data_IF_650575260811
#
_entry.id   IF_650575260811
#
_cell.length_a   1.000
_cell.length_b   1.000
_cell.length_c   1.000
_cell.angle_alpha   90.00
_cell.angle_beta   90.00
_cell.angle_gamma   90.00
#
_symmetry.space_group_name_H-M   'P 1'
#
loop_
_entity.id
_entity.type
_entity.pdbx_description
1 polymer ?
#
# COMPACT_ATOMS: atom_id res chain seq x y z
N UNK A 1 28.71 -7.39 33.81
CA UNK A 1 29.14 -6.60 32.76
C UNK A 1 28.17 -5.95 32.70
N UNK A 2 28.40 -4.39 32.51
CA UNK A 2 26.93 -3.94 32.00
C UNK A 2 26.90 -3.58 30.82
N UNK A 3 25.28 -4.30 30.30
CA UNK A 3 25.50 -4.71 28.60
C UNK A 3 24.41 -2.70 28.13
N UNK A 4 24.68 -2.17 27.30
CA UNK A 4 23.90 -1.07 26.78
C UNK A 4 22.51 -1.22 26.98
N UNK A 5 22.07 -0.39 27.86
CA UNK A 5 20.49 -0.38 28.05
C UNK A 5 19.52 0.21 26.49
N UNK A 6 18.98 -0.33 25.96
CA UNK A 6 17.78 -0.12 24.24
C UNK A 6 16.73 0.70 25.02
N UNK A 7 16.35 1.45 25.06
CA UNK A 7 15.08 1.92 26.27
C UNK A 7 14.40 1.29 25.33
N UNK A 8 13.11 0.56 25.74
CA UNK A 8 11.44 0.56 25.24
C UNK A 8 10.87 1.80 24.39
N UNK A 9 9.77 2.00 23.81
CA UNK A 9 9.02 2.76 23.75
C UNK A 9 8.72 4.11 24.58
N UNK A 10 9.22 3.99 26.14
CA UNK A 10 9.56 4.50 27.18
C UNK A 10 9.75 6.26 27.63
N UNK A 11 10.59 6.42 26.40
CA UNK A 11 11.25 7.78 26.37
C UNK A 11 9.88 8.55 25.30
N UNK A 12 9.06 7.69 24.59
CA UNK A 12 8.01 8.88 24.38
C UNK A 12 7.54 9.57 25.43
N UNK A 13 7.12 10.62 25.96
CA UNK A 13 6.70 11.31 26.71
C UNK A 13 5.06 10.95 27.29
N UNK A 14 4.66 9.88 28.37
CA UNK A 14 3.19 9.46 28.49
C UNK A 14 2.15 10.44 28.28
N UNK A 15 1.82 11.38 28.28
CA UNK A 15 0.98 12.18 28.55
C UNK A 15 0.10 12.18 26.78
N UNK A 16 0.82 12.65 25.89
CA UNK A 16 0.34 13.19 24.65
C UNK A 16 -0.18 12.57 23.89
N UNK A 17 0.91 10.44 23.51
CA UNK A 17 0.25 9.79 22.55
C UNK A 17 -0.96 9.21 23.61
N UNK A 18 -1.05 9.08 24.48
CA UNK A 18 -2.12 8.72 25.72
C UNK A 18 -3.35 9.55 25.20
N UNK A 19 -3.26 10.38 25.78
CA UNK A 19 -5.15 11.48 25.46
C UNK A 19 -5.77 11.79 24.26
N UNK A 20 -4.78 11.61 23.16
CA UNK A 20 -5.01 11.29 21.97
C UNK A 20 -5.64 9.59 21.41
N UNK A 21 -5.36 9.15 22.10
CA UNK A 21 -5.63 7.35 22.16
C UNK A 21 -7.01 7.03 22.24
N UNK A 22 -7.56 7.74 23.46
CA UNK A 22 -8.40 7.36 24.10
C UNK A 22 -9.82 7.75 23.21
N UNK A 23 -9.91 8.72 22.38
CA UNK A 23 -11.08 9.16 21.39
C UNK A 23 -11.70 8.98 20.15
N UNK A 24 -10.24 8.67 19.62
CA UNK A 24 -10.57 8.33 17.93
C UNK A 24 -9.39 7.46 17.22
N UNK A 25 -9.64 6.86 16.98
CA UNK A 25 -8.82 5.57 16.43
C UNK A 25 -8.66 5.66 15.34
N UNK A 26 -7.85 6.40 14.36
CA UNK A 26 -7.18 6.81 13.39
C UNK A 26 -5.78 6.10 13.03
N UNK A 27 -5.05 6.22 12.05
CA UNK A 27 -4.05 5.99 11.58
C UNK A 27 -2.62 6.82 12.21
N UNK A 28 -1.76 6.67 12.85
CA UNK A 28 -0.69 7.71 13.56
C UNK A 28 -0.04 8.58 12.12
N UNK A 29 -0.42 9.61 12.31
CA UNK A 29 0.28 10.52 11.39
C UNK A 29 1.99 10.99 11.63
N UNK A 30 2.97 10.92 10.04
CA UNK A 30 3.84 11.03 9.78
C UNK A 30 3.94 12.17 8.98
N UNK A 31 3.94 13.80 9.66
CA UNK A 31 3.90 14.79 9.28
C UNK A 31 5.00 15.88 9.04
N UNK A 32 4.88 16.42 9.98
CA UNK A 32 6.16 17.77 10.20
C UNK A 32 7.23 16.63 10.51
N UNK A 33 8.69 17.01 10.26
CA UNK A 33 9.64 16.56 10.84
C UNK A 33 9.51 14.99 10.88
N UNK A 34 8.63 14.37 9.76
CA UNK A 34 8.75 13.26 9.07
C UNK A 34 9.65 11.80 8.95
N UNK A 35 11.12 12.38 9.08
CA UNK A 35 12.14 11.90 9.00
C UNK A 35 12.66 11.22 9.72
N UNK A 36 12.27 12.01 11.18
CA UNK A 36 12.23 11.53 12.69
C UNK A 36 11.05 10.64 12.98
N UNK A 37 9.90 10.90 12.56
CA UNK A 37 9.09 9.34 12.94
C UNK A 37 9.37 8.09 11.95
N UNK A 38 10.12 8.53 10.83
CA UNK A 38 10.34 7.24 9.90
C UNK A 38 11.25 6.53 10.33
N UNK A 39 12.30 7.45 11.15
CA UNK A 39 14.01 6.91 11.71
C UNK A 39 13.57 6.21 13.05
N UNK A 40 12.30 6.31 13.92
CA UNK A 40 11.45 6.05 15.19
C UNK A 40 11.12 4.76 14.79
N UNK A 41 10.73 4.27 13.14
CA UNK A 41 9.83 3.07 13.05
C UNK A 41 10.47 2.43 12.14
N UNK A 42 11.34 2.91 11.45
CA UNK A 42 12.60 2.24 10.46
C UNK A 42 13.97 2.90 10.65
N UNK A 43 14.23 2.39 11.84
CA UNK A 43 16.16 2.68 12.21
C UNK A 43 16.97 2.40 11.02
N UNK A 44 17.70 3.80 10.85
CA UNK A 44 18.44 3.76 9.83
C UNK A 44 17.81 4.21 8.40
N UNK A 45 17.03 4.25 8.50
CA UNK A 45 16.08 4.35 6.98
C UNK A 45 16.08 6.17 6.34
N UNK A 46 16.83 6.67 7.09
CA UNK A 46 17.55 8.35 6.88
C UNK A 46 18.77 7.99 5.69
N UNK A 47 19.58 7.01 6.22
CA UNK A 47 20.60 6.67 5.37
C UNK A 47 20.90 5.43 4.14
N UNK A 48 19.19 5.45 3.82
CA UNK A 48 18.68 4.34 2.43
C UNK A 48 19.19 5.16 1.31
N UNK A 49 19.91 4.26 0.50
CA UNK A 49 19.46 5.13 -1.32
C UNK A 49 17.91 5.14 -1.49
N UNK A 50 18.16 6.81 -2.47
CA UNK A 50 17.36 7.03 -2.76
C UNK A 50 17.71 7.91 -4.24
N UNK A 51 16.37 7.93 -5.13
CA UNK A 51 17.38 8.47 -6.47
C UNK A 51 16.06 10.06 -6.78
N UNK A 52 16.54 11.12 -6.91
CA UNK A 52 15.64 12.55 -6.98
C UNK A 52 15.29 12.60 -8.62
N UNK A 53 15.91 12.01 -9.10
CA UNK A 53 15.81 12.11 -10.83
C UNK A 53 14.32 11.18 -10.61
N UNK A 54 13.94 10.43 -10.29
CA UNK A 54 12.55 9.80 -10.42
C UNK A 54 11.53 11.11 -9.29
N UNK A 55 11.66 11.91 -9.07
CA UNK A 55 10.39 12.93 -8.40
C UNK A 55 10.31 14.03 -9.19
N UNK A 56 9.62 13.33 -10.23
CA UNK A 56 8.56 14.23 -10.67
C UNK A 56 7.12 14.51 -10.51
N UNK A 57 6.51 15.55 -10.55
CA UNK A 57 5.53 15.98 -9.55
C UNK A 57 4.39 15.88 -11.17
N UNK A 58 3.85 14.73 -11.01
CA UNK A 58 3.10 14.52 -12.18
C UNK A 58 1.68 13.83 -11.61
N UNK A 59 0.21 14.50 -12.26
CA UNK A 59 -0.85 14.26 -12.13
C UNK A 59 -1.41 13.09 -11.80
N UNK A 60 -1.51 12.41 -10.80
CA UNK A 60 -2.24 10.67 -10.86
C UNK A 60 -1.08 10.10 -10.80
N UNK A 61 -0.16 10.44 -10.28
CA UNK A 61 0.89 9.52 -9.32
C UNK A 61 1.60 9.94 -8.27
N UNK A 62 2.61 9.51 -7.74
CA UNK A 62 3.09 9.56 -6.54
C UNK A 62 3.99 10.79 -6.68
N UNK A 63 3.70 11.55 -6.03
CA UNK A 63 4.04 12.84 -5.30
C UNK A 63 5.79 12.71 -4.86
N UNK A 64 6.94 14.16 -4.85
CA UNK A 64 7.89 13.75 -4.92
C UNK A 64 8.19 13.23 -3.22
N UNK A 65 7.42 13.14 -2.18
CA UNK A 65 7.50 12.65 -1.10
C UNK A 65 7.18 11.50 -0.62
N UNK A 66 5.95 11.21 -1.50
CA UNK A 66 5.48 9.63 -1.42
C UNK A 66 6.49 9.22 -2.26
N UNK A 67 7.03 9.08 -3.24
CA UNK A 67 8.27 8.58 -3.89
C UNK A 67 9.78 8.61 -3.19
N UNK A 68 10.15 9.44 -2.01
CA UNK A 68 10.77 9.48 -1.40
C UNK A 68 11.07 8.13 -0.71
N UNK A 69 9.41 8.48 0.08
CA UNK A 69 8.87 7.22 1.16
C UNK A 69 9.25 6.06 0.64
N UNK A 70 8.84 5.99 -0.60
CA UNK A 70 8.51 4.49 -1.67
C UNK A 70 10.05 4.34 -1.52
N UNK A 71 10.79 4.79 -2.19
CA UNK A 71 12.70 4.13 -2.55
C UNK A 71 13.05 4.08 -0.87
N UNK A 72 13.22 4.86 0.16
CA UNK A 72 13.69 4.66 1.37
C UNK A 72 13.48 3.19 1.97
N UNK A 73 11.93 2.82 2.30
CA UNK A 73 11.18 1.94 2.62
C UNK A 73 11.73 0.81 1.76
N UNK A 74 11.48 0.88 0.81
CA UNK A 74 12.23 -0.46 -0.43
C UNK A 74 13.78 -0.69 -0.14
N UNK A 75 14.17 0.42 0.11
CA UNK A 75 15.81 0.39 0.33
C UNK A 75 16.47 -0.44 1.18
N UNK A 76 15.36 0.31 2.55
CA UNK A 76 15.75 -0.01 4.18
C UNK A 76 15.22 -1.38 4.53
N UNK A 77 14.30 -2.31 3.67
CA UNK A 77 13.55 -3.57 3.82
C UNK A 77 14.55 -4.73 2.83
N UNK A 78 14.78 -3.84 1.78
CA UNK A 78 15.83 -4.79 1.02
C UNK A 78 15.18 -6.15 0.44
N UNK A 79 13.99 -5.66 -0.01
CA UNK A 79 12.76 -7.06 -0.10
C UNK A 79 13.39 -7.86 -1.38
N UNK A 80 13.23 -9.12 -1.18
CA UNK A 80 12.95 -10.45 -2.55
C UNK A 80 11.99 -10.66 -2.88
N UNK A 81 11.10 -10.49 -2.45
CA UNK A 81 9.39 -10.67 -2.75
C UNK A 81 8.56 -9.40 -2.89
N UNK A 82 8.43 -8.78 -4.07
CA UNK A 82 7.62 -7.48 -4.18
C UNK A 82 6.44 -7.68 -5.08
N UNK A 83 5.06 -7.06 -4.39
CA UNK A 83 3.78 -7.15 -4.80
C UNK A 83 3.24 -5.69 -5.11
N UNK A 84 2.73 -5.20 -6.32
CA UNK A 84 2.18 -4.20 -6.89
C UNK A 84 0.56 -4.14 -7.23
N UNK A 85 0.03 -3.83 -6.86
CA UNK A 85 -1.47 -3.84 -7.84
C UNK A 85 -1.68 -1.96 -7.90
N UNK A 86 -1.95 -1.65 -9.25
CA UNK A 86 -1.78 -1.00 -9.74
C UNK A 86 -0.18 0.25 -10.34
N UNK A 87 -0.08 -1.13 -11.51
CA UNK A 87 1.48 -0.99 -11.92
C UNK A 87 1.28 0.96 -13.16
N UNK A 88 0.32 1.27 -13.59
CA UNK A 88 0.04 1.97 -14.61
C UNK A 88 1.31 2.79 -15.44
N UNK A 89 1.64 3.73 -15.29
CA UNK A 89 2.87 4.16 -16.50
C UNK A 89 4.12 3.53 -15.47
N UNK A 90 4.13 2.69 -14.62
CA UNK A 90 5.05 2.19 -14.01
C UNK A 90 6.22 2.73 -12.93
N UNK A 91 5.38 3.92 -12.73
CA UNK A 91 7.34 4.77 -11.80
C UNK A 91 7.29 3.83 -10.20
N UNK A 92 6.49 3.72 -9.77
CA UNK A 92 6.73 2.76 -8.46
C UNK A 92 7.08 1.73 -9.33
N UNK A 93 6.85 0.77 -9.68
CA UNK A 93 7.67 -0.40 -10.33
C UNK A 93 8.90 0.10 -10.42
N UNK A 94 9.22 0.67 -11.16
CA UNK A 94 10.57 1.10 -11.25
C UNK A 94 11.42 1.87 -10.25
N UNK A 95 11.20 2.53 -9.53
CA UNK A 95 11.58 2.61 -8.22
C UNK A 95 11.88 1.12 -7.25
N UNK A 96 10.89 0.10 -7.66
CA UNK A 96 11.20 -1.19 -6.80
C UNK A 96 11.93 -1.52 -7.36
N UNK A 97 12.04 -1.78 -8.68
CA UNK A 97 12.94 -2.58 -9.80
C UNK A 97 14.67 -2.00 -9.38
N UNK A 98 14.77 -0.67 -9.36
CA UNK A 98 15.92 -0.02 -9.62
C UNK A 98 16.57 -0.36 -7.78
N UNK A 99 16.07 -0.16 -6.95
CA UNK A 99 16.02 -0.40 -5.19
C UNK A 99 16.40 -1.07 -4.91
N UNK A 100 15.60 -2.61 -5.61
CA UNK A 100 15.17 -3.63 -4.59
C UNK A 100 17.08 -4.68 -4.88
N UNK A 101 17.24 -5.37 -4.39
CA UNK A 101 18.03 -6.47 -4.41
C UNK A 101 18.08 -7.25 -6.08
N UNK A 102 19.49 -7.73 -6.68
CA UNK A 102 19.29 -8.23 -7.86
C UNK A 102 18.88 -9.50 -8.27
N UNK A 103 18.65 -9.99 -7.31
CA UNK A 103 17.99 -11.41 -7.17
C UNK A 103 16.09 -11.46 -6.48
N UNK A 104 15.84 -10.14 -6.51
CA UNK A 104 14.26 -9.87 -6.22
C UNK A 104 13.70 -10.10 -7.13
N UNK A 105 11.88 -10.50 -6.89
CA UNK A 105 11.24 -10.51 -8.13
C UNK A 105 9.96 -9.73 -7.62
N UNK A 106 9.51 -9.00 -8.46
CA UNK A 106 8.22 -8.08 -8.19
C UNK A 106 7.10 -8.89 -8.92
N UNK A 107 5.71 -9.03 -8.97
CA UNK A 107 4.75 -8.93 -9.42
C UNK A 107 3.62 -7.54 -9.50
N UNK A 108 3.94 -7.25 -10.57
CA UNK A 108 2.93 -5.96 -10.75
C UNK A 108 1.60 -6.32 -11.68
N UNK A 109 0.42 -5.83 -11.13
CA UNK A 109 -1.01 -6.25 -11.81
C UNK A 109 -1.64 -5.03 -11.87
N UNK A 110 -2.08 -5.08 -12.82
CA UNK A 110 -2.95 -3.90 -13.52
C UNK A 110 -4.26 -4.55 -14.21
N UNK A 111 -5.46 -3.35 -14.96
CA UNK A 111 -6.63 -4.14 -15.21
C UNK A 111 -6.39 -4.51 -16.70
N UNK A 112 -6.97 -5.73 -17.19
CA UNK A 112 -6.52 -5.78 -18.68
C UNK A 112 -7.64 -4.69 -19.32
N UNK A 113 -7.19 -4.84 -20.71
CA UNK A 113 -7.55 -3.40 -21.66
C UNK A 113 -9.31 -3.51 -21.71
N UNK A 114 -10.02 -4.75 -22.23
CA UNK A 114 -11.58 -4.67 -22.32
C UNK A 114 -12.40 -4.20 -21.04
N UNK A 115 -11.68 -4.81 -19.94
CA UNK A 115 -12.49 -4.60 -18.31
C UNK A 115 -12.31 -3.43 -18.10
N UNK A 116 -11.59 -2.25 -18.21
CA UNK A 116 -10.95 -1.19 -18.25
C UNK A 116 -12.15 0.10 -19.00
N UNK A 117 -12.70 -0.44 -19.84
CA UNK A 117 -13.67 0.10 -20.56
C UNK A 117 -15.22 0.31 -19.92
N UNK A 118 -15.22 -0.97 -19.40
CA UNK A 118 -16.75 -1.45 -18.89
C UNK A 118 -16.61 -0.48 -17.02
N UNK A 119 -15.52 0.13 -16.97
CA UNK A 119 -15.67 0.76 -15.19
C UNK A 119 -17.10 1.70 -15.10
N UNK A 120 -17.56 1.49 -14.66
CA UNK A 120 -18.71 2.11 -14.12
C UNK A 120 -19.30 1.71 -12.36
N UNK A 121 -17.96 1.85 -11.56
CA UNK A 121 -18.24 1.35 -10.50
C UNK A 121 -18.79 3.34 -9.68
N UNK A 122 -20.10 2.98 -9.15
CA UNK A 122 -20.45 4.39 -8.08
C UNK A 122 -19.33 5.10 -7.19
N UNK A 123 -18.17 4.13 -7.00
CA UNK A 123 -17.21 5.23 -6.18
C UNK A 123 -15.97 4.99 -7.06
N UNK A 124 -15.60 4.95 -8.20
CA UNK A 124 -14.52 4.94 -8.65
C UNK A 124 -14.45 6.44 -9.51
N UNK A 125 -13.54 7.29 -9.01
CA UNK A 125 -13.58 8.52 -9.53
C UNK A 125 -12.65 8.48 -10.38
N UNK A 126 -12.00 7.13 -10.55
CA UNK A 126 -10.92 6.71 -11.74
C UNK A 126 -11.46 6.86 -13.24
N UNK A 127 -12.56 7.16 -13.43
CA UNK A 127 -13.20 6.78 -15.22
C UNK A 127 -12.47 7.78 -16.14
N UNK A 128 -11.89 8.59 -15.29
CA UNK A 128 -11.17 9.86 -16.44
C UNK A 128 -9.24 9.20 -16.65
N UNK A 129 -9.04 8.60 -15.28
CA UNK A 129 -8.12 7.82 -15.36
C UNK A 129 -7.71 6.26 -16.14
N UNK A 130 -8.68 5.79 -16.13
CA UNK A 130 -8.60 4.45 -16.69
C UNK A 130 -8.68 4.84 -18.19
N UNK A 131 -9.84 6.01 -18.75
CA UNK A 131 -9.33 6.50 -20.23
C UNK A 131 -8.12 7.17 -20.63
N UNK A 132 -7.49 8.06 -19.69
CA UNK A 132 -6.12 8.41 -19.84
C UNK A 132 -4.94 7.56 -20.14
N UNK A 133 -4.81 6.82 -19.25
CA UNK A 133 -3.97 5.33 -19.59
C UNK A 133 -3.62 4.24 -20.29
N UNK A 134 -4.60 4.38 -21.75
CA UNK A 134 -4.39 3.29 -22.52
C UNK A 134 -3.19 2.91 -23.46
N UNK A 135 -2.26 4.38 -22.94
CA UNK A 135 -1.06 3.86 -24.04
C UNK A 135 0.14 3.36 -23.52
N UNK A 136 0.57 3.41 -22.15
CA UNK A 136 1.96 3.24 -21.90
C UNK A 136 1.92 2.27 -20.10
N UNK A 137 1.09 1.15 -19.93
CA UNK A 137 1.66 0.31 -19.01
C UNK A 137 2.71 -0.23 -18.78
N UNK A 138 3.05 0.53 -17.40
CA UNK A 138 4.62 -0.41 -16.96
C UNK A 138 5.62 0.39 -18.44
N UNK A 139 5.67 1.23 -19.22
CA UNK A 139 6.36 1.72 -20.24
C UNK A 139 7.61 2.35 -19.01
N UNK A 140 7.59 2.88 -17.97
CA UNK A 140 9.09 3.02 -17.33
C UNK A 140 9.90 2.85 -16.94
N UNK A 141 9.44 1.33 -16.61
CA UNK A 141 10.61 0.04 -16.74
C UNK A 141 10.94 -0.40 -17.27
N UNK A 142 10.30 -0.82 -18.53
CA UNK A 142 10.47 -1.83 -19.34
C UNK A 142 12.05 -1.51 -20.18
N UNK A 143 12.56 -0.40 -20.29
CA UNK A 143 13.72 0.21 -20.83
C UNK A 143 15.28 -0.01 -20.00
N UNK A 144 14.80 -0.12 -18.48
CA UNK A 144 15.55 -0.69 -17.18
C UNK A 144 16.31 -1.80 -17.65
N UNK A 145 17.83 -1.94 -17.06
CA UNK A 145 18.69 -3.15 -16.74
C UNK A 145 17.68 -3.55 -15.83
N UNK A 146 17.32 -3.57 -15.16
CA UNK A 146 16.89 -3.76 -14.19
C UNK A 146 15.07 -4.85 -14.47
N UNK A 147 14.44 -4.30 -15.69
CA UNK A 147 12.99 -4.75 -15.98
C UNK A 147 12.94 -6.58 -15.70
N UNK A 148 14.06 -7.28 -15.89
CA UNK A 148 13.65 -8.84 -15.48
C UNK A 148 13.26 -9.40 -14.31
N UNK A 149 13.11 -8.38 -13.10
CA UNK A 149 12.66 -8.60 -12.03
C UNK A 149 10.89 -8.49 -11.78
N UNK A 150 10.42 -8.27 -13.42
CA UNK A 150 9.41 -7.65 -13.06
C UNK A 150 8.52 -8.91 -13.67
N UNK A 151 7.13 -9.41 -13.01
CA UNK A 151 6.15 -9.96 -14.03
C UNK A 151 5.04 -9.55 -13.92
N UNK A 152 4.73 -8.88 -14.95
CA UNK A 152 3.16 -8.42 -15.10
C UNK A 152 2.33 -9.02 -15.59
N UNK A 153 1.26 -9.06 -14.36
CA UNK A 153 -0.31 -9.67 -14.92
C UNK A 153 -1.35 -7.80 -15.05
N UNK A 154 -2.29 -8.83 -16.24
CA UNK A 154 -3.00 -8.16 -16.61
C UNK A 154 -4.32 -8.54 -16.21
N UNK A 155 -5.55 -8.36 -15.23
CA UNK A 155 -5.96 -9.09 -14.85
C UNK A 155 -6.87 -8.31 -14.11
N UNK A 156 -8.54 -8.29 -13.92
CA UNK A 156 -9.60 -7.90 -12.91
C UNK A 156 -9.11 -8.59 -11.43
N UNK A 157 -8.59 -7.82 -10.14
CA UNK A 157 -8.56 -9.10 -9.22
C UNK A 157 -9.84 -9.45 -8.54
N UNK A 158 -10.67 -8.50 -8.79
CA UNK A 158 -12.62 -9.12 -8.18
C UNK A 158 -12.99 -9.78 -9.19
N UNK A 159 -13.39 -11.29 -8.29
CA UNK A 159 -14.19 -11.97 -8.91
C UNK A 159 -15.71 -11.76 -9.53
N UNK A 160 -16.29 -12.18 -10.99
CA UNK A 160 -17.14 -12.08 -11.77
C UNK A 160 -18.70 -12.05 -10.50
N UNK A 161 -18.68 -13.05 -9.36
CA UNK A 161 -19.33 -12.75 -8.30
C UNK A 161 -19.41 -11.61 -7.31
N UNK A 162 -18.41 -11.06 -7.27
CA UNK A 162 -18.06 -9.47 -7.16
C UNK A 162 -18.44 -8.60 -7.31
N UNK A 163 -17.98 -8.25 -8.71
CA UNK A 163 -18.21 -7.47 -9.70
C UNK A 163 -20.01 -7.49 -10.24
N UNK A 164 -20.46 -8.31 -10.09
CA UNK A 164 -22.02 -8.39 -10.24
C UNK A 164 -22.65 -7.74 -8.77
N UNK A 165 -22.45 -8.11 -7.22
CA UNK A 165 -22.65 -7.36 -6.48
C UNK A 165 -22.63 -6.31 -6.22
N UNK A 166 -21.22 -5.66 -6.56
CA UNK A 166 -21.17 -4.36 -6.65
C UNK A 166 -22.08 -3.77 -7.90
N UNK A 167 -22.33 -4.27 -9.24
CA UNK A 167 -23.15 -3.57 -10.06
C UNK A 167 -24.90 -3.61 -9.75
N UNK A 168 -25.24 -4.65 -8.79
CA UNK A 168 -26.63 -4.90 -8.82
C UNK A 168 -27.07 -4.47 -7.68
N UNK A 169 -26.31 -4.79 -6.30
CA UNK A 169 -27.15 -4.76 -4.88
C UNK A 169 -27.53 -2.99 -4.19
N UNK A 170 -28.13 -2.57 -3.46
CA UNK A 170 -28.13 -1.74 -2.73
C UNK A 170 -27.31 -1.81 -1.87
N UNK A 171 -26.76 -0.49 -1.00
CA UNK A 171 -25.73 -0.70 -0.07
C UNK A 171 -25.75 -1.27 1.01
N UNK A 172 -26.38 -1.02 1.67
CA UNK A 172 -26.95 -2.35 2.72
C UNK A 172 -26.38 -3.79 2.55
N UNK A 173 -26.94 -4.47 1.30
CA UNK A 173 -26.70 -5.89 0.76
C UNK A 173 -25.40 -5.97 0.66
N UNK A 174 -24.94 -4.83 -0.22
CA UNK A 174 -23.93 -4.99 -0.70
C UNK A 174 -22.80 -4.92 0.18
N UNK A 175 -22.89 -4.36 1.58
CA UNK A 175 -22.01 -4.50 2.33
C UNK A 175 -22.03 -5.32 3.39
N UNK A 176 -23.19 -5.90 3.52
CA UNK A 176 -23.36 -7.33 4.16
C UNK A 176 -22.78 -8.79 3.56
N UNK A 177 -23.22 -9.01 2.21
CA UNK A 177 -22.68 -9.83 1.35
C UNK A 177 -21.05 -9.56 1.21
N UNK A 178 -20.53 -8.50 0.79
CA UNK A 178 -18.68 -8.80 0.47
C UNK A 178 -18.37 -9.06 1.70
N UNK A 179 -18.93 -8.68 2.80
CA UNK A 179 -17.93 -9.26 4.08
C UNK A 179 -18.13 -10.31 4.34
N UNK A 180 -19.05 -10.96 4.38
CA UNK A 180 -19.28 -12.53 4.48
C UNK A 180 -18.56 -12.95 3.23
N UNK A 181 -18.49 -12.80 1.94
CA UNK A 181 -17.62 -13.11 0.54
C UNK A 181 -16.27 -13.07 1.10
N UNK A 182 -15.85 -11.62 1.70
CA UNK A 182 -14.65 -11.53 2.10
C UNK A 182 -13.80 -13.11 2.90
N UNK A 183 -14.70 -12.84 3.94
CA UNK A 183 -14.80 -14.30 4.59
C UNK A 183 -14.49 -15.51 4.44
N UNK A 184 -15.55 -16.07 3.67
CA UNK A 184 -15.23 -17.14 3.03
C UNK A 184 -14.36 -16.71 1.37
N UNK A 185 -13.14 -15.96 1.48
CA UNK A 185 -12.16 -15.63 0.61
C UNK A 185 -12.88 -15.85 -0.99
N UNK A 186 -13.64 -15.16 -1.86
CA UNK A 186 -14.73 -15.20 -3.00
C UNK A 186 -14.29 -14.23 -3.36
N UNK A 187 -14.15 -13.20 -2.52
CA UNK A 187 -13.63 -11.64 -3.45
C UNK A 187 -12.92 -11.95 -4.21
N UNK A 188 -12.04 -12.47 -4.39
CA UNK A 188 -10.81 -12.56 -5.58
C UNK A 188 -11.06 -13.69 -6.74
N UNK A 189 -10.65 -13.43 -7.91
CA UNK A 189 -10.84 -14.40 -8.49
C UNK A 189 -10.04 -15.30 -8.02
N UNK A 190 -10.31 -16.70 -8.74
CA UNK A 190 -9.63 -17.59 -7.84
C UNK A 190 -8.27 -17.79 -8.86
N UNK A 191 -8.27 -17.57 -10.40
CA UNK A 191 -7.58 -17.90 -11.31
C UNK A 191 -6.33 -16.55 -10.51
N UNK A 192 -6.60 -15.13 -10.35
CA UNK A 192 -5.65 -14.25 -9.97
C UNK A 192 -4.82 -15.09 -8.80
N UNK A 193 -5.64 -15.44 -7.49
CA UNK A 193 -5.45 -16.17 -6.27
C UNK A 193 -3.81 -17.27 -6.61
N UNK A 194 -4.30 -18.22 -7.90
CA UNK A 194 -3.79 -19.24 -8.36
C UNK A 194 -1.95 -18.63 -8.68
N UNK A 195 -1.99 -17.20 -9.62
CA UNK A 195 -0.96 -16.31 -10.19
C UNK A 195 -0.13 -16.13 -8.94
N UNK A 196 -0.66 -15.37 -8.38
CA UNK A 196 0.00 -14.86 -6.78
C UNK A 196 0.63 -16.19 -6.47
N UNK A 197 -0.25 -17.26 -6.03
CA UNK A 197 0.62 -18.32 -5.16
C UNK A 197 1.72 -19.16 -6.26
N UNK A 198 1.80 -19.61 -7.43
CA UNK A 198 2.45 -19.36 -8.35
C UNK A 198 3.57 -18.88 -8.45
N UNK A 199 3.12 -17.35 -8.34
CA UNK A 199 4.66 -16.30 -8.42
C UNK A 199 5.35 -16.24 -7.13
N UNK A 200 4.97 -16.64 -5.88
CA UNK A 200 5.55 -16.41 -4.71
C UNK A 200 6.11 -17.91 -4.47
N UNK A 201 6.00 -18.99 -5.36
CA UNK A 201 6.45 -20.20 -4.67
C UNK A 201 6.89 -20.78 -3.40
N UNK A 202 5.72 -20.70 -2.47
CA UNK A 202 5.50 -20.82 -1.29
C UNK A 202 6.76 -20.00 -0.43
N UNK A 203 7.10 -18.69 -1.15
CA UNK A 203 7.33 -18.07 -0.37
C UNK A 203 6.55 -16.94 0.61
N UNK A 204 6.52 -15.86 1.02
CA UNK A 204 6.26 -14.87 1.78
C UNK A 204 6.56 -13.34 0.97
N UNK A 205 5.79 -12.69 0.99
CA UNK A 205 5.88 -11.28 0.72
C UNK A 205 6.56 -10.77 1.86
N UNK A 206 7.55 -9.72 1.09
CA UNK A 206 8.05 -8.62 2.03
C UNK A 206 7.74 -7.21 1.50
N UNK A 207 7.38 -6.76 1.03
CA UNK A 207 6.54 -5.82 0.26
C UNK A 207 5.43 -6.14 -0.56
N UNK A 208 4.20 -5.45 -0.56
CA UNK A 208 3.25 -4.83 -1.18
C UNK A 208 2.51 -3.39 -1.09
N UNK A 209 2.57 -2.62 -2.35
CA UNK A 209 2.22 -1.91 -2.47
C UNK A 209 1.11 -1.58 -2.82
N UNK A 210 -0.60 -1.03 -2.77
CA UNK A 210 -1.37 -1.01 -3.04
C UNK A 210 -1.91 0.43 -3.51
N UNK A 211 -2.14 0.71 -4.41
CA UNK A 211 -2.40 1.56 -5.75
C UNK A 211 -3.29 1.57 -6.61
N UNK A 212 -4.34 0.81 -6.25
CA UNK A 212 -5.82 0.35 -7.45
C UNK A 212 -6.58 0.87 -7.37
N UNK A 213 -7.95 1.47 -8.07
CA UNK A 213 -8.97 1.70 -8.20
C UNK A 213 -9.42 2.20 -7.26
N UNK A 214 -8.72 2.92 -5.91
CA UNK A 214 -9.18 4.02 -4.90
C UNK A 214 -10.56 3.52 -3.97
N UNK A 215 -11.08 2.49 -3.89
CA UNK A 215 -12.53 2.11 -3.50
C UNK A 215 -12.27 0.88 -2.52
N UNK A 216 -12.98 0.72 -1.55
CA UNK A 216 -13.53 0.30 -0.37
C UNK A 216 -13.15 -1.40 -0.40
N UNK A 217 -13.44 -1.63 -1.82
CA UNK A 217 -13.71 -3.33 -1.95
C UNK A 217 -12.81 -3.74 -2.39
N UNK A 218 -11.90 -3.02 -3.56
CA UNK A 218 -10.66 -3.56 -3.83
C UNK A 218 -9.28 -3.14 -2.70
N UNK A 219 -9.58 -2.04 -2.39
CA UNK A 219 -8.70 -2.06 -0.95
C UNK A 219 -8.63 -3.07 0.02
N UNK A 220 -10.34 -3.46 0.66
CA UNK A 220 -10.13 -4.53 1.39
C UNK A 220 -9.93 -5.59 1.19
N UNK A 221 -10.28 -6.73 -0.35
CA UNK A 221 -9.59 -7.44 -0.93
C UNK A 221 -8.21 -7.66 -1.07
N UNK A 222 -7.58 -6.59 -1.07
CA UNK A 222 -5.83 -6.43 -1.88
C UNK A 222 -5.43 -6.70 -0.05
N UNK A 223 -5.77 -5.93 0.91
CA UNK A 223 -5.12 -6.16 2.19
C UNK A 223 -5.80 -7.38 2.68
N UNK A 224 -6.75 -8.10 2.58
CA UNK A 224 -6.51 -9.32 3.39
C UNK A 224 -6.27 -10.22 2.29
N UNK A 225 -6.01 -10.05 1.08
CA UNK A 225 -5.14 -11.24 0.11
C UNK A 225 -3.78 -10.99 0.57
N UNK A 226 -3.06 -10.10 1.19
CA UNK A 226 -1.88 -9.82 1.25
C UNK A 226 -1.30 -10.00 2.54
N UNK A 227 -2.15 -9.44 3.53
CA UNK A 227 -1.98 -9.99 4.90
C UNK A 227 -1.25 -11.05 5.44
N UNK A 228 -2.36 -12.50 5.06
CA UNK A 228 -2.15 -13.94 5.47
C UNK A 228 -0.68 -13.98 5.14
N UNK A 229 0.23 -13.46 3.62
CA UNK A 229 0.99 -13.92 3.05
C UNK A 229 2.19 -13.10 3.56
N UNK A 230 2.21 -12.14 4.28
CA UNK A 230 3.31 -10.85 4.21
C UNK A 230 4.28 -11.83 5.27
N UNK A 231 5.65 -11.80 5.10
CA UNK A 231 6.51 -11.95 5.88
C UNK A 231 6.85 -12.15 7.23
N UNK A 232 7.76 -12.43 7.96
CA UNK A 232 7.55 -11.35 9.61
C UNK A 232 8.60 -10.19 9.24
N UNK A 233 8.27 -9.33 9.33
CA UNK A 233 8.87 -7.35 9.15
C UNK A 233 8.61 -6.98 7.90
N UNK A 234 7.37 -7.85 7.14
CA UNK A 234 7.25 -7.35 5.89
C UNK A 234 6.46 -5.75 5.95
N UNK A 235 6.23 -5.34 4.81
CA UNK A 235 5.23 -3.88 4.61
C UNK A 235 4.21 -3.99 3.69
N UNK A 236 3.46 -3.29 4.28
CA UNK A 236 2.36 -3.17 3.18
C UNK A 236 1.86 -1.82 3.00
N UNK A 237 2.11 -0.94 2.10
CA UNK A 237 2.05 0.52 1.50
C UNK A 237 0.69 0.83 0.95
N UNK A 238 0.04 1.58 1.04
CA UNK A 238 -1.30 1.86 0.60
C UNK A 238 -1.59 2.87 -0.02
N UNK A 239 -1.71 3.75 -1.67
CA UNK A 239 -1.67 5.11 -1.16
C UNK A 239 -3.20 5.42 -0.95
N UNK A 240 -3.36 6.98 -1.13
CA UNK A 240 -4.66 7.08 -1.12
C UNK A 240 -5.36 7.35 0.02
N UNK A 241 -4.96 7.66 0.89
CA UNK A 241 -5.62 7.10 2.52
C UNK A 241 -5.81 9.44 2.27
N UNK A 242 -6.53 9.33 3.39
CA UNK A 242 -7.09 10.23 4.03
C UNK A 242 -7.71 11.60 2.76
N UNK A 243 -7.94 11.47 1.80
CA UNK A 243 -9.22 11.91 0.60
C UNK A 243 -10.67 11.61 0.62
N UNK A 244 -11.15 12.60 1.52
CA UNK A 244 -12.07 12.46 2.07
C UNK A 244 -13.74 12.65 1.06
N UNK A 245 -13.35 13.18 -0.18
CA UNK A 245 -13.85 13.77 -1.29
C UNK A 245 -13.52 12.91 -2.72
N UNK A 246 -12.29 12.03 -2.89
CA UNK A 246 -12.20 11.37 -4.17
C UNK A 246 -12.37 10.41 -3.94
N UNK A 247 -11.20 9.22 -2.65
CA UNK A 247 -11.25 8.16 -2.40
C UNK A 247 -11.31 7.72 -0.80
N UNK A 248 -12.83 7.94 -0.34
CA UNK A 248 -13.32 7.91 0.34
C UNK A 248 -13.09 6.39 1.15
N UNK A 249 -13.35 5.33 0.42
CA UNK A 249 -13.38 4.07 0.42
C UNK A 249 -11.77 3.30 1.43
N UNK A 250 -10.79 4.12 0.40
CA UNK A 250 -9.66 3.59 1.26
C UNK A 250 -9.68 4.02 2.93
N UNK A 251 -9.73 5.11 3.03
CA UNK A 251 -9.94 5.81 4.39
C UNK A 251 -11.32 5.16 5.11
N UNK A 252 -12.14 4.83 5.37
CA UNK A 252 -13.10 4.25 5.72
C UNK A 252 -13.09 2.62 5.78
N UNK A 253 -11.85 1.98 4.89
CA UNK A 253 -11.55 0.93 5.32
C UNK A 253 -10.42 1.13 6.26
N UNK A 254 -9.69 1.84 5.97
CA UNK A 254 -8.43 1.33 7.41
C UNK A 254 -8.61 2.24 8.67
N UNK A 255 -9.50 2.94 8.39
CA UNK A 255 -10.13 3.92 9.81
C UNK A 255 -11.18 2.82 10.41
N UNK A 256 -11.89 1.27 9.90
CA UNK A 256 -12.56 0.65 10.10
C UNK A 256 -11.47 -0.74 10.99
N UNK A 257 -10.73 -0.91 10.19
CA UNK A 257 -9.87 -1.85 11.07
C UNK A 257 -9.02 -1.53 12.24
N UNK A 258 -8.68 -0.19 12.01
CA UNK A 258 -7.97 0.29 13.21
C UNK A 258 -9.26 0.34 14.55
N UNK A 259 -10.08 0.99 13.89
CA UNK A 259 -11.39 1.04 15.19
C UNK A 259 -11.63 -0.49 15.71
N UNK A 260 -12.36 -1.17 14.80
CA UNK A 260 -13.03 -2.76 14.97
C UNK A 260 -12.02 -3.78 15.44
N UNK A 261 -10.60 -3.55 14.49
CA UNK A 261 -10.36 -5.10 14.79
C UNK A 261 -8.83 -4.31 15.20
N UNK A 262 -8.45 -3.37 15.80
CA UNK A 262 -7.44 -3.08 16.60
C UNK A 262 -6.02 -2.97 16.05
N UNK A 263 -5.73 -2.71 14.61
CA UNK A 263 -4.53 -2.65 14.00
C UNK A 263 -3.96 -1.55 14.03
N UNK A 264 -2.72 -1.13 14.00
CA UNK A 264 -2.11 -0.18 14.53
C UNK A 264 -1.22 0.24 12.89
N UNK A 265 -1.54 1.80 12.04
CA UNK A 265 -1.79 2.07 10.98
C UNK A 265 -0.74 3.31 10.93
N UNK A 266 0.45 3.75 10.03
CA UNK A 266 1.59 4.88 10.40
C UNK A 266 0.63 5.44 9.03
N UNK A 267 -0.07 7.06 9.02
CA UNK A 267 -0.27 7.34 7.65
C UNK A 267 0.74 8.54 7.58
N UNK A 268 1.75 8.72 6.45
CA UNK A 268 2.21 9.57 5.86
C UNK A 268 1.58 10.77 5.00
N UNK A 269 1.35 11.84 5.75
CA UNK A 269 1.24 12.93 4.83
C UNK A 269 2.15 14.74 5.64
N UNK A 270 3.68 14.03 4.78
CA UNK A 270 4.21 15.31 5.16
C UNK A 270 3.89 16.84 4.82
N UNK A 271 4.23 17.30 5.71
CA UNK A 271 3.72 19.07 5.54
C UNK A 271 3.99 19.31 4.04
N UNK A 272 3.16 20.55 3.73
CA UNK A 272 3.84 20.92 2.75
C UNK A 272 4.50 22.07 2.78
N UNK A 273 5.49 22.20 1.33
CA UNK A 273 6.19 23.76 1.77
C UNK A 273 5.40 24.59 0.74
N UNK A 274 6.03 25.91 1.26
CA UNK A 274 4.67 27.13 1.27
C UNK A 274 3.81 27.19 0.18
N UNK A 275 3.09 27.24 0.20
CA UNK A 275 1.29 28.05 -0.53
C UNK A 275 1.50 28.61 -1.67
N UNK A 276 1.68 28.29 -2.51
CA UNK A 276 1.26 28.38 -4.18
C UNK A 276 0.70 27.47 -4.95
N UNK A 277 0.83 26.61 -4.96
CA UNK A 277 0.46 25.40 -5.36
C UNK A 277 -0.77 24.27 -4.98
N UNK A 278 -1.26 24.41 -4.41
CA UNK A 278 -2.17 23.64 -3.49
C UNK A 278 -3.30 22.94 -4.58
N UNK A 279 -3.00 21.53 -4.82
CA UNK A 279 -3.84 20.35 -5.34
C UNK A 279 -4.54 20.08 -3.98
N UNK A 280 -5.69 20.75 -3.92
CA UNK A 280 -6.55 20.16 -2.21
C UNK A 280 -6.76 18.23 -2.44
N UNK A 281 -6.11 17.83 -3.66
CA UNK A 281 -6.10 16.10 -3.56
C UNK A 281 -4.53 15.25 -3.26
N UNK A 282 -3.56 16.03 -3.01
CA UNK A 282 -2.20 15.46 -2.47
C UNK A 282 -2.74 13.98 -1.57
N UNK A 283 -2.88 12.66 -1.79
CA UNK A 283 -2.39 11.82 -1.18
C UNK A 283 -1.90 11.98 0.07
N UNK A 284 -2.31 10.76 1.19
CA UNK A 284 -1.33 10.08 2.29
C UNK A 284 -1.09 8.48 1.78
N UNK A 285 -0.14 8.41 2.40
CA UNK A 285 0.19 6.98 1.91
C UNK A 285 0.26 6.22 3.29
N UNK A 286 -0.27 5.32 3.87
CA UNK A 286 -0.30 4.28 4.88
C UNK A 286 1.14 3.31 4.65
N UNK A 287 1.60 3.20 5.83
CA UNK A 287 2.53 2.12 5.89
C UNK A 287 2.00 0.96 6.87
N UNK A 288 1.84 -0.18 6.98
CA UNK A 288 1.30 -1.14 7.57
C UNK A 288 2.64 -2.17 8.19
N UNK A 289 3.15 -2.23 9.06
CA UNK A 289 4.22 -3.39 10.12
C UNK A 289 3.00 -3.80 10.52
N UNK A 290 3.13 -5.03 10.59
CA UNK A 290 1.65 -6.15 11.00
C UNK A 290 2.00 -5.89 12.73
N UNK A 291 0.87 -6.27 12.81
CA UNK A 291 0.06 -6.83 14.17
C UNK A 291 1.21 -7.12 15.33
N UNK A 292 1.05 -6.49 16.73
CA UNK A 292 2.23 -6.82 17.80
C UNK A 292 2.45 -8.41 18.21
N UNK A 293 1.35 -9.28 17.87
CA UNK A 293 1.52 -10.83 17.88
C UNK A 293 2.31 -11.54 17.20
N UNK A 294 2.44 -10.91 16.00
CA UNK A 294 3.53 -11.33 14.74
C UNK A 294 5.24 -10.69 15.06
N UNK A 295 4.93 -9.51 15.57
CA UNK A 295 5.93 -8.90 16.45
C UNK A 295 6.72 -9.34 17.55
N UNK A 296 5.77 -9.69 18.22
CA UNK A 296 6.49 -11.01 19.25
C UNK A 296 7.15 -12.11 18.65
N UNK A 297 6.82 -12.72 17.72
CA UNK A 297 7.68 -13.84 17.48
C UNK A 297 9.25 -13.43 16.37
N UNK A 298 9.10 -12.23 16.26
CA UNK A 298 10.22 -11.44 15.35
C UNK A 298 11.17 -11.22 16.41
N UNK A 299 10.75 -10.35 17.79
CA UNK A 299 11.62 -10.36 18.50
C UNK A 299 12.31 -11.13 19.44
N UNK A 300 11.53 -12.61 19.39
CA UNK A 300 12.03 -13.59 19.55
C UNK A 300 13.34 -14.37 19.13
N UNK A 301 13.20 -14.41 17.42
CA UNK A 301 14.72 -14.48 16.88
C UNK A 301 15.57 -13.42 16.76
N UNK A 302 15.69 -12.15 16.95
CA UNK A 302 16.33 -11.32 16.92
C UNK A 302 17.12 -11.41 18.27
N UNK A 303 16.85 -11.91 19.06
CA UNK A 303 17.92 -12.32 20.64
C UNK A 303 19.11 -13.30 20.13
#
# INVERSE_FOLDING_TARGET
MKIPQILPPTELSDRVLAERYVRHPGPYAIAKGWQQDLEKIFPGIMNTPYDQTQFEDVYGQLGPSETELLHRVVSWLNPKVLVEYGTAYGRSTRAMTELSPKDARILTVDLPDKERADIQTPYSTDTAFVRMRELQIGEKYKDSPEAYKVNQVRTNILSDETLDLIASASLPVLNAEFKKMLKEGKVIRKSFVETLDAFLNAQTIDFAFIDAAHDYFTTAALFELNLPRLSAGGVILTDDYNKPSTHIGVSEYFATKAREEGFVFYHFNPTPQPMEFRDPRQGGIIFLNLPEAKNREWRARVK
#
